data_IF_663289952477
#
_entry.id   IF_663289952477
#
_cell.length_a   1.000
_cell.length_b   1.000
_cell.length_c   1.000
_cell.angle_alpha   90.00
_cell.angle_beta   90.00
_cell.angle_gamma   90.00
#
_symmetry.space_group_name_H-M   'P 1'
#
loop_
_entity.id
_entity.type
_entity.pdbx_description
1 polymer ?
#
# COMPACT_ATOMS: atom_id res chain seq x y z
N UNK A 1 -33.99 -10.58 -28.62
CA UNK A 1 -34.05 -10.01 -27.56
C UNK A 1 -33.70 -10.66 -26.19
N UNK A 2 -32.51 -10.36 -25.93
CA UNK A 2 -31.44 -11.30 -24.79
C UNK A 2 -30.50 -10.02 -24.03
N UNK A 3 -31.58 -9.55 -22.98
CA UNK A 3 -30.93 -8.88 -22.36
C UNK A 3 -31.18 -9.40 -20.87
N UNK A 4 -32.35 -10.55 -20.97
CA UNK A 4 -32.35 -11.41 -19.56
C UNK A 4 -31.14 -11.51 -18.18
N UNK A 5 -30.21 -12.18 -18.34
CA UNK A 5 -29.01 -12.18 -17.45
C UNK A 5 -28.57 -11.47 -16.79
N UNK A 6 -28.68 -9.72 -17.11
CA UNK A 6 -27.96 -8.78 -16.28
C UNK A 6 -28.63 -8.08 -15.26
N UNK A 7 -30.17 -8.17 -15.84
CA UNK A 7 -31.54 -7.42 -14.84
C UNK A 7 -31.61 -8.53 -13.68
N UNK A 8 -31.63 -9.41 -13.81
CA UNK A 8 -31.71 -10.75 -12.51
C UNK A 8 -30.45 -10.81 -11.93
N UNK A 9 -28.99 -10.57 -12.08
CA UNK A 9 -28.13 -10.40 -11.71
C UNK A 9 -28.21 -9.54 -10.47
N UNK A 10 -28.58 -8.21 -10.85
CA UNK A 10 -29.11 -7.33 -9.86
C UNK A 10 -29.69 -6.97 -9.17
N UNK A 11 -31.54 -7.61 -9.51
CA UNK A 11 -32.64 -7.89 -8.72
C UNK A 11 -32.55 -8.24 -6.77
N UNK A 12 -30.85 -8.71 -6.68
CA UNK A 12 -30.89 -9.08 -5.53
C UNK A 12 -29.17 -8.63 -4.52
N UNK A 13 -28.77 -7.21 -5.47
CA UNK A 13 -27.73 -7.29 -4.82
C UNK A 13 -28.33 -5.76 -4.08
N UNK A 14 -27.62 -5.93 -2.90
CA UNK A 14 -27.90 -4.78 -1.73
C UNK A 14 -27.54 -3.83 -2.26
N UNK A 15 -27.58 -2.21 -2.01
CA UNK A 15 -26.97 -0.86 -2.18
C UNK A 15 -25.66 -0.88 -1.41
N UNK A 16 -25.56 -1.65 -0.45
CA UNK A 16 -24.09 -1.85 0.22
C UNK A 16 -23.40 -2.71 -0.66
N UNK A 17 -23.63 -3.76 -0.99
CA UNK A 17 -22.85 -4.74 -2.22
C UNK A 17 -22.50 -3.69 -3.57
N UNK A 18 -23.37 -3.10 -4.23
CA UNK A 18 -23.04 -1.81 -4.68
C UNK A 18 -21.69 -1.04 -4.75
N UNK A 19 -21.75 -0.36 -3.75
CA UNK A 19 -20.82 -0.05 -2.85
C UNK A 19 -19.47 -0.03 -2.61
N UNK A 20 -19.60 -1.49 -2.05
CA UNK A 20 -18.40 -2.15 -1.94
C UNK A 20 -17.78 -2.84 -3.26
N UNK A 21 -18.32 -3.23 -4.32
CA UNK A 21 -18.18 -3.50 -5.41
C UNK A 21 -18.08 -1.96 -5.90
N UNK A 22 -18.26 -0.77 -6.19
CA UNK A 22 -17.73 0.39 -6.38
C UNK A 22 -16.48 0.50 -6.11
N UNK A 23 -16.39 0.73 -4.67
CA UNK A 23 -14.78 0.54 -4.38
C UNK A 23 -14.18 -0.25 -4.29
N UNK A 24 -14.14 -1.82 -4.39
CA UNK A 24 -13.46 -2.80 -5.43
C UNK A 24 -12.87 -2.32 -6.45
N UNK A 25 -13.49 -1.77 -7.52
CA UNK A 25 -13.53 -0.89 -8.65
C UNK A 25 -12.56 0.06 -8.61
N UNK A 26 -12.93 0.84 -7.98
CA UNK A 26 -11.99 2.51 -7.67
C UNK A 26 -10.64 2.20 -7.31
N UNK A 27 -10.99 1.12 -6.19
CA UNK A 27 -9.26 0.44 -5.91
C UNK A 27 -8.77 -0.25 -6.77
N UNK A 28 -8.56 -1.27 -7.60
CA UNK A 28 -8.37 -1.78 -8.59
C UNK A 28 -7.52 -0.89 -9.59
N UNK A 29 -8.81 0.41 -10.34
CA UNK A 29 -8.13 1.63 -10.77
C UNK A 29 -6.90 2.35 -10.29
N UNK A 30 -7.52 2.57 -9.00
CA UNK A 30 -6.25 3.45 -8.58
C UNK A 30 -5.05 2.39 -8.60
N UNK A 31 -4.39 1.51 -7.97
CA UNK A 31 -3.89 0.72 -8.13
C UNK A 31 -3.33 0.23 -9.33
N UNK A 32 -3.99 0.32 -10.39
CA UNK A 32 -3.62 0.36 -12.02
C UNK A 32 -2.85 2.00 -12.69
N UNK A 33 -3.59 2.55 -11.79
CA UNK A 33 -3.02 4.38 -12.23
C UNK A 33 -2.06 4.60 -11.27
N UNK A 34 -1.03 3.95 -10.14
CA UNK A 34 -0.14 3.65 -8.99
C UNK A 34 1.01 5.11 -9.34
N UNK A 35 0.93 6.04 -9.39
CA UNK A 35 1.97 7.38 -9.77
C UNK A 35 3.20 6.59 -8.84
N UNK A 36 3.33 6.02 -7.24
CA UNK A 36 4.34 5.71 -6.86
C UNK A 36 4.64 4.40 -6.57
N UNK A 37 5.90 3.75 -7.19
CA UNK A 37 6.29 2.31 -6.99
C UNK A 37 7.42 2.66 -6.40
N UNK A 38 7.63 1.97 -4.96
CA UNK A 38 9.19 1.97 -4.80
C UNK A 38 9.25 0.48 -4.41
N UNK A 39 10.54 -0.27 -5.23
CA UNK A 39 11.21 -1.66 -4.91
C UNK A 39 12.22 -1.30 -4.01
N UNK A 40 12.56 -1.85 -3.20
CA UNK A 40 13.51 -2.03 -2.26
C UNK A 40 14.11 -3.32 -1.97
N UNK A 41 15.28 -3.87 -2.48
CA UNK A 41 16.24 -4.81 -2.72
C UNK A 41 17.64 -4.71 -1.71
N UNK A 42 17.69 -5.83 -0.64
CA UNK A 42 18.73 -5.90 -0.19
C UNK A 42 19.99 -5.56 -0.38
N UNK A 43 20.59 -4.76 0.57
CA UNK A 43 20.64 -4.80 2.03
C UNK A 43 19.46 -3.90 2.41
N UNK A 44 18.58 -3.87 3.32
CA UNK A 44 17.91 -3.29 3.99
C UNK A 44 17.99 -3.26 5.61
N UNK A 45 17.54 -2.18 6.06
CA UNK A 45 16.67 -2.77 7.82
C UNK A 45 16.22 -3.75 7.73
N UNK A 46 15.91 -4.44 9.34
CA UNK A 46 15.51 -5.37 9.46
C UNK A 46 14.26 -4.91 10.17
N UNK A 47 12.73 -5.77 9.23
CA UNK A 47 11.42 -5.51 10.09
C UNK A 47 11.18 -5.74 11.01
N UNK A 48 11.95 -5.55 12.84
CA UNK A 48 11.69 -5.79 13.80
C UNK A 48 11.64 -4.77 15.07
N UNK A 49 10.72 -5.14 15.62
CA UNK A 49 10.92 -3.86 16.99
C UNK A 49 12.13 -4.04 17.40
N UNK A 50 12.91 -2.41 17.18
CA UNK A 50 13.97 -2.62 18.05
C UNK A 50 13.89 -2.50 19.45
N UNK A 51 14.47 -2.85 20.22
CA UNK A 51 15.16 -2.58 21.54
C UNK A 51 15.71 -1.41 21.80
N UNK A 52 15.09 -1.07 23.47
CA UNK A 52 15.03 0.33 23.56
C UNK A 52 16.71 1.24 23.19
N UNK A 53 17.64 0.64 23.20
CA UNK A 53 19.10 1.25 23.17
C UNK A 53 19.36 0.94 21.51
N UNK A 54 18.37 1.13 20.74
CA UNK A 54 19.13 1.22 18.99
C UNK A 54 18.51 2.37 18.26
N UNK A 55 18.50 3.13 17.25
CA UNK A 55 17.54 3.68 16.50
C UNK A 55 16.79 2.87 15.98
N UNK A 56 15.12 3.96 16.32
CA UNK A 56 14.12 3.37 16.00
C UNK A 56 13.70 2.25 14.67
N UNK A 57 13.41 1.03 14.33
CA UNK A 57 13.60 0.54 13.24
C UNK A 57 12.85 1.47 12.23
N UNK A 58 11.84 2.38 12.93
CA UNK A 58 10.71 2.81 11.99
C UNK A 58 11.60 4.05 10.96
N UNK A 59 12.51 5.01 12.38
CA UNK A 59 13.29 6.24 11.98
C UNK A 59 14.17 5.42 10.27
N UNK A 60 15.02 4.20 10.58
CA UNK A 60 15.92 3.86 9.71
C UNK A 60 14.94 3.77 8.77
N UNK A 61 14.15 2.87 8.75
CA UNK A 61 13.22 2.83 7.53
C UNK A 61 12.97 4.23 6.65
N UNK A 62 12.29 4.95 7.65
CA UNK A 62 11.79 6.52 7.24
C UNK A 62 13.15 7.28 6.39
N UNK A 63 14.45 7.27 6.55
CA UNK A 63 15.24 8.06 5.68
C UNK A 63 15.88 7.12 4.81
N UNK A 64 15.46 5.78 4.73
CA UNK A 64 15.50 5.28 3.74
C UNK A 64 14.82 5.42 2.57
N UNK A 65 13.35 5.35 2.81
CA UNK A 65 12.04 5.85 2.11
C UNK A 65 12.28 6.94 1.43
N UNK A 66 12.31 7.87 2.46
CA UNK A 66 12.45 9.37 1.65
C UNK A 66 13.80 9.65 1.14
N UNK A 67 14.85 9.21 0.86
CA UNK A 67 16.16 9.11 0.33
C UNK A 67 15.60 8.30 -1.11
N UNK A 68 15.03 7.60 -1.22
CA UNK A 68 14.48 6.34 -2.44
C UNK A 68 13.79 7.44 -3.10
N UNK A 69 12.08 7.77 -2.31
CA UNK A 69 11.31 8.01 -3.19
C UNK A 69 12.07 9.61 -3.20
N UNK A 70 13.01 10.35 -3.04
CA UNK A 70 13.41 11.75 -3.64
C UNK A 70 14.34 11.27 -4.89
N UNK A 71 14.77 10.49 -5.21
CA UNK A 71 15.50 10.01 -6.49
C UNK A 71 14.56 9.65 -7.56
N UNK A 72 13.53 9.06 -6.73
CA UNK A 72 12.41 8.88 -7.67
C UNK A 72 11.36 10.17 -7.89
N UNK A 73 12.15 10.96 -7.60
CA UNK A 73 11.00 12.57 -7.75
C UNK A 73 9.96 12.44 -7.10
N UNK A 74 9.55 11.28 -6.36
CA UNK A 74 8.24 11.26 -5.38
C UNK A 74 8.55 12.77 -4.41
N UNK A 75 7.35 13.27 -4.04
CA UNK A 75 7.35 14.30 -3.29
C UNK A 75 6.45 13.57 -1.91
N UNK A 76 6.25 14.38 -1.08
CA UNK A 76 5.65 14.56 0.31
C UNK A 76 4.05 14.54 0.03
N UNK A 77 3.40 13.49 0.48
CA UNK A 77 1.87 13.58 0.41
C UNK A 77 1.13 15.10 0.22
N UNK A 78 0.56 15.51 -0.69
CA UNK A 78 -0.51 16.54 -0.41
C UNK A 78 -2.22 16.48 -0.04
N UNK A 79 -2.71 14.73 -0.42
CA UNK A 79 -3.85 14.16 0.15
C UNK A 79 -3.75 12.79 0.50
N UNK A 80 -4.69 12.42 0.50
CA UNK A 80 -4.67 11.02 1.40
C UNK A 80 -4.36 10.25 0.50
N UNK A 81 -3.60 8.84 0.43
CA UNK A 81 -3.17 7.67 -0.69
C UNK A 81 -3.89 6.33 -0.06
N UNK A 82 -3.48 5.97 -1.18
CA UNK A 82 -3.89 4.17 -0.42
C UNK A 82 -2.27 3.73 -0.87
N UNK A 83 -2.01 2.67 -0.28
CA UNK A 83 -0.91 2.10 0.21
C UNK A 83 -1.15 0.85 0.39
N UNK A 84 -0.13 -0.50 -0.64
CA UNK A 84 -0.50 -1.54 -1.23
C UNK A 84 1.00 -1.43 -0.42
N UNK A 85 1.51 -2.46 0.17
CA UNK A 85 2.88 -3.62 0.90
C UNK A 85 3.28 -4.68 0.67
N UNK A 86 3.90 -4.96 -0.18
CA UNK A 86 4.20 -6.11 -0.32
C UNK A 86 5.39 -6.55 -0.18
N UNK A 87 5.66 -7.61 1.00
CA UNK A 87 7.08 -7.89 1.87
C UNK A 87 7.02 -9.48 1.18
N UNK A 88 8.36 -9.70 0.30
CA UNK A 88 8.90 -11.02 -0.08
C UNK A 88 10.44 -11.22 0.58
N UNK A 89 9.88 -12.55 0.72
CA UNK A 89 11.08 -13.08 2.07
C UNK A 89 11.46 -14.59 1.46
N UNK A 90 13.26 -14.74 1.72
CA UNK A 90 13.77 -15.55 1.29
C UNK A 90 14.14 -16.85 2.95
N UNK A 91 14.49 -15.76 3.74
CA UNK A 91 14.88 -16.18 5.18
C UNK A 91 14.39 -15.27 6.45
N UNK A 92 13.57 -16.33 7.42
CA UNK A 92 13.71 -15.31 8.62
C UNK A 92 12.41 -14.54 8.17
N UNK A 93 11.02 -14.69 8.02
CA UNK A 93 9.77 -14.47 7.96
C UNK A 93 9.49 -13.33 9.19
N UNK A 94 9.31 -12.04 8.21
CA UNK A 94 8.61 -11.18 9.88
C UNK A 94 7.37 -11.33 10.26
N UNK A 95 7.13 -10.95 11.16
CA UNK A 95 5.60 -10.67 11.70
C UNK A 95 4.94 -9.73 10.96
N UNK A 96 3.96 -10.46 10.07
CA UNK A 96 3.14 -9.78 9.44
C UNK A 96 2.70 -8.54 9.58
N UNK A 97 1.59 -8.39 10.80
CA UNK A 97 1.37 -6.90 11.50
C UNK A 97 2.46 -6.22 12.21
N UNK A 98 3.75 -7.07 12.72
CA UNK A 98 4.40 -5.60 12.86
C UNK A 98 5.38 -4.96 11.46
N UNK A 99 5.63 -6.00 10.39
CA UNK A 99 6.32 -5.45 9.47
C UNK A 99 5.23 -4.36 8.87
N UNK A 100 3.69 -4.70 8.65
CA UNK A 100 3.12 -3.54 8.15
C UNK A 100 2.63 -2.37 9.07
N UNK A 101 2.82 -2.42 10.28
CA UNK A 101 2.66 -0.91 11.19
C UNK A 101 4.14 -0.15 11.33
N UNK A 102 5.34 -1.18 11.04
CA UNK A 102 6.91 -0.19 11.19
C UNK A 102 6.44 0.62 9.92
N UNK A 103 6.54 -0.23 8.70
CA UNK A 103 6.14 -0.02 6.97
C UNK A 103 5.37 1.43 7.14
N UNK A 104 4.20 1.34 8.09
CA UNK A 104 3.13 2.38 7.51
C UNK A 104 4.21 3.79 8.31
N UNK A 105 4.23 3.30 10.06
CA UNK A 105 5.12 4.68 10.35
C UNK A 105 6.05 5.06 9.60
N UNK A 106 6.77 4.51 9.15
CA UNK A 106 8.10 4.74 7.96
C UNK A 106 7.20 5.79 7.43
N UNK A 107 6.39 5.22 6.71
CA UNK A 107 5.70 6.20 5.78
C UNK A 107 5.24 7.58 5.97
N UNK A 108 4.72 7.57 7.25
CA UNK A 108 4.11 8.64 7.79
C UNK A 108 5.18 9.80 7.96
N UNK A 109 6.40 9.19 8.98
CA UNK A 109 7.62 9.69 9.09
C UNK A 109 8.78 10.04 8.13
N UNK A 110 8.47 9.41 6.77
CA UNK A 110 8.70 10.23 5.32
C UNK A 110 8.14 11.27 4.96
N UNK A 111 7.06 11.43 5.59
CA UNK A 111 5.97 12.53 4.97
C UNK A 111 4.85 12.21 3.78
N UNK A 112 5.44 10.69 3.59
CA UNK A 112 4.48 10.20 2.18
C UNK A 112 3.35 9.83 2.21
N UNK A 113 3.09 9.89 3.87
CA UNK A 113 0.92 9.71 4.05
C UNK A 113 1.01 10.61 5.05
N UNK A 114 -0.17 11.24 4.98
CA UNK A 114 -0.68 12.21 5.91
C UNK A 114 -1.87 11.56 6.65
N UNK A 115 -1.42 11.59 8.37
CA UNK A 115 -2.42 11.29 9.39
C UNK A 115 -1.87 9.72 9.30
N UNK A 116 -2.63 9.03 10.42
CA UNK A 116 -2.05 7.59 11.05
C UNK A 116 -3.44 6.62 9.89
N UNK A 117 -3.64 6.91 9.68
CA UNK A 117 -4.71 6.31 8.61
C UNK A 117 -4.89 6.74 7.32
N UNK A 118 -4.32 5.60 6.36
CA UNK A 118 -4.26 6.17 5.17
C UNK A 118 -6.03 5.91 4.29
N UNK A 119 -5.93 6.17 3.56
CA UNK A 119 -7.11 6.48 2.71
C UNK A 119 -7.88 4.62 2.63
N UNK A 120 -6.51 3.85 1.96
CA UNK A 120 -6.57 2.26 2.09
C UNK A 120 -5.10 1.93 2.21
N UNK A 121 -5.28 0.67 3.24
CA UNK A 121 -3.90 -0.05 3.08
C UNK A 121 -4.26 -1.40 2.88
N UNK A 122 -2.68 -2.18 2.26
CA UNK A 122 -3.19 -3.45 1.73
C UNK A 122 -1.79 -3.87 2.06
N UNK A 123 -1.52 -5.15 3.05
CA UNK A 123 0.00 -5.94 2.69
C UNK A 123 -0.09 -6.96 2.91
N UNK A 124 0.87 -7.72 1.71
CA UNK A 124 1.09 -8.74 1.82
C UNK A 124 2.21 -9.52 2.00
N UNK A 125 2.48 -10.92 2.71
CA UNK A 125 3.74 -11.25 2.85
C UNK A 125 3.99 -12.73 2.32
N UNK A 126 4.67 -12.45 1.72
CA UNK A 126 4.95 -13.73 0.37
C UNK A 126 5.88 -14.72 0.28
N UNK A 127 5.99 -16.17 1.02
CA UNK A 127 7.46 -16.63 0.77
C UNK A 127 8.12 -16.37 -0.31
N UNK A 128 9.27 -16.27 -1.10
CA UNK A 128 10.16 -16.42 -2.42
C UNK A 128 10.00 -17.80 -2.89
N UNK A 129 9.75 -17.57 -4.00
CA UNK A 129 10.72 -18.81 -5.13
C UNK A 129 11.62 -18.47 -5.20
N UNK A 130 12.43 -20.53 -5.51
CA UNK A 130 13.98 -20.17 -5.55
C UNK A 130 14.35 -19.27 -6.96
N UNK A 131 15.37 -18.17 -6.04
CA UNK A 131 16.21 -17.59 -7.34
C UNK A 131 15.25 -16.03 -7.17
N UNK A 132 14.01 -15.76 -6.61
CA UNK A 132 14.05 -14.48 -6.05
C UNK A 132 14.77 -13.73 -5.05
N UNK A 133 14.90 -12.61 -5.03
CA UNK A 133 15.78 -11.91 -3.78
C UNK A 133 14.26 -11.28 -2.84
N UNK A 134 14.65 -11.33 -1.82
CA UNK A 134 13.83 -10.37 -0.82
C UNK A 134 13.70 -8.87 -1.09
N UNK A 135 12.17 -8.49 -1.15
CA UNK A 135 11.92 -7.30 -1.29
C UNK A 135 10.98 -6.33 -0.71
N UNK A 136 10.94 -5.45 -0.63
CA UNK A 136 10.22 -4.46 -0.15
C UNK A 136 9.67 -3.92 -1.18
N UNK A 137 8.31 -4.24 -1.91
CA UNK A 137 7.65 -3.36 -2.56
C UNK A 137 6.43 -2.23 -1.88
N UNK A 138 6.61 -1.32 -2.17
CA UNK A 138 5.52 -0.35 -1.78
C UNK A 138 5.02 0.44 -3.09
N UNK A 139 3.74 -0.06 -3.23
CA UNK A 139 2.92 0.69 -3.95
C UNK A 139 1.97 2.01 -3.59
N UNK A 140 1.61 3.42 -4.00
CA UNK A 140 1.19 4.49 -3.32
C UNK A 140 0.23 5.14 -4.38
N UNK A 141 -0.93 5.50 -4.87
CA UNK A 141 -2.05 6.51 -5.24
C UNK A 141 -2.87 6.99 -4.58
N UNK A 142 -2.51 8.55 -4.81
CA UNK A 142 -3.84 9.45 -4.51
C UNK A 142 -4.69 9.02 -4.79
N UNK A 143 -6.06 9.07 -3.69
CA UNK A 143 -7.51 9.19 -3.79
C UNK A 143 -7.15 9.48 -5.46
N UNK A 144 -8.29 9.05 -6.18
CA UNK A 144 -9.10 9.73 -7.29
C UNK A 144 -9.75 10.68 -6.88
N UNK A 145 -9.93 12.22 -7.01
CA UNK A 145 -10.20 13.31 -6.62
C UNK A 145 -11.81 12.66 -7.29
N UNK A 146 -12.62 12.68 -6.61
CA UNK A 146 -14.20 12.87 -7.09
C UNK A 146 -14.61 13.94 -7.34
N UNK A 147 -14.16 13.42 -8.60
CA UNK A 147 -14.58 14.41 -9.78
C UNK A 147 -16.07 14.32 -9.59
N UNK A 148 -16.52 15.82 -9.79
CA UNK A 148 -18.57 15.73 -9.36
C UNK A 148 -18.50 15.34 -10.70
N UNK A 149 -18.75 13.91 -10.60
CA UNK A 149 -19.84 13.57 -11.77
C UNK A 149 -20.78 12.84 -10.13
N UNK A 150 -21.96 13.84 -10.03
CA UNK A 150 -23.07 13.89 -10.24
C UNK A 150 -23.65 15.24 -9.82
N UNK A 151 -23.72 16.24 -10.89
CA UNK A 151 -24.59 17.47 -10.71
C UNK A 151 -25.05 17.79 -12.22
#
# INVERSE_FOLDING_TARGET
MAREPLDRLLENVSDEELESLRDAILREEGRRRARFQLVITPPFPPLKTSDEHEESTVTRWAKLITWLAKDAGYGPATSKRGVMLRITYALDKPDGNVATILLHEALIEAGLLIGRTPEWMDATITELEPGEQDTVSIQMWDKPASAGLWT
#
